data_IF_653674520944
#
_entry.id   IF_653674520944
#
_cell.length_a   1.000
_cell.length_b   1.000
_cell.length_c   1.000
_cell.angle_alpha   90.00
_cell.angle_beta   90.00
_cell.angle_gamma   90.00
#
_symmetry.space_group_name_H-M   'P 1'
#
loop_
_entity.id
_entity.type
_entity.pdbx_description
1 polymer ?
#
# COMPACT_ATOMS: atom_id res chain seq x y z
N UNK A 1 22.21 -27.41 -9.96
CA UNK A 1 20.82 -27.21 -9.80
C UNK A 1 20.42 -26.84 -11.21
N UNK A 2 19.15 -26.14 -10.77
CA UNK A 2 18.22 -25.56 -12.58
C UNK A 2 19.76 -24.39 -13.13
N UNK A 3 20.41 -23.65 -12.35
CA UNK A 3 21.19 -22.53 -12.87
C UNK A 3 22.22 -23.11 -13.54
N UNK A 4 22.94 -24.03 -13.06
CA UNK A 4 23.91 -24.62 -13.62
C UNK A 4 23.82 -25.58 -15.12
N UNK A 5 22.36 -25.89 -15.40
CA UNK A 5 21.90 -26.60 -16.71
C UNK A 5 22.07 -25.65 -17.77
N UNK A 6 21.04 -24.59 -17.50
CA UNK A 6 20.62 -23.24 -18.14
C UNK A 6 21.87 -22.47 -19.01
N UNK A 7 22.89 -22.49 -17.90
CA UNK A 7 24.21 -21.26 -17.96
C UNK A 7 23.36 -19.83 -17.74
N UNK A 8 22.29 -19.41 -17.39
CA UNK A 8 21.32 -18.26 -17.04
C UNK A 8 20.88 -17.87 -15.64
N UNK A 9 20.96 -17.41 -14.96
CA UNK A 9 20.55 -16.86 -13.83
C UNK A 9 19.29 -16.39 -13.64
N UNK A 10 18.22 -17.26 -13.34
CA UNK A 10 16.77 -17.03 -13.10
C UNK A 10 16.58 -15.63 -12.00
N UNK A 11 15.02 -14.97 -12.67
CA UNK A 11 14.95 -13.56 -12.04
C UNK A 11 14.28 -14.49 -10.72
N UNK A 12 14.39 -13.37 -9.62
CA UNK A 12 13.81 -13.97 -8.42
C UNK A 12 12.92 -12.89 -8.27
N UNK A 13 11.74 -13.22 -7.86
CA UNK A 13 10.39 -12.38 -7.53
C UNK A 13 10.15 -12.50 -6.09
N UNK A 14 10.12 -12.10 -5.18
CA UNK A 14 9.82 -12.19 -4.02
C UNK A 14 8.61 -11.63 -3.95
N UNK A 15 7.35 -11.85 -3.31
CA UNK A 15 6.07 -11.30 -3.11
C UNK A 15 5.69 -11.11 -2.12
N UNK A 16 6.04 -11.76 -0.82
CA UNK A 16 5.67 -11.73 0.60
C UNK A 16 6.83 -10.67 1.62
N UNK A 17 6.20 -9.98 2.41
CA UNK A 17 6.95 -8.88 3.14
C UNK A 17 8.44 -9.77 3.74
N UNK A 18 8.40 -11.06 4.27
CA UNK A 18 9.04 -11.61 4.70
C UNK A 18 9.84 -12.19 4.00
N UNK A 19 9.61 -12.65 2.92
CA UNK A 19 10.38 -13.67 1.90
C UNK A 19 11.01 -12.22 1.46
N UNK A 20 10.83 -11.16 0.97
CA UNK A 20 11.31 -9.73 0.42
C UNK A 20 12.65 -9.64 1.27
N UNK A 21 12.29 -9.72 3.23
CA UNK A 21 13.47 -9.47 3.74
C UNK A 21 14.19 -10.31 4.32
N UNK A 22 14.08 -11.20 4.54
CA UNK A 22 14.62 -12.59 4.06
C UNK A 22 15.91 -12.31 2.89
N UNK A 23 15.20 -12.13 1.71
CA UNK A 23 16.02 -12.22 0.40
C UNK A 23 16.91 -11.04 0.64
N UNK A 24 16.64 -9.63 1.09
CA UNK A 24 17.38 -8.30 1.13
C UNK A 24 18.66 -8.71 2.08
N UNK A 25 18.17 -9.39 3.35
CA UNK A 25 19.14 -9.53 4.21
C UNK A 25 20.43 -10.42 4.04
N UNK A 26 20.30 -11.16 3.10
CA UNK A 26 21.06 -12.46 2.27
C UNK A 26 21.50 -11.74 1.05
N UNK A 27 21.17 -10.60 0.53
CA UNK A 27 21.34 -10.38 -0.86
C UNK A 27 22.51 -10.74 -1.37
N UNK A 28 23.62 -10.83 -0.82
CA UNK A 28 25.34 -11.43 -1.79
C UNK A 28 24.71 -13.32 -1.86
N UNK A 29 23.73 -14.07 -0.97
CA UNK A 29 23.85 -15.19 -1.57
C UNK A 29 23.14 -15.64 -2.37
N UNK A 30 22.24 -14.61 -2.76
CA UNK A 30 20.95 -14.71 -3.42
C UNK A 30 21.38 -14.35 -4.99
N UNK A 31 22.04 -12.89 -5.19
CA UNK A 31 23.06 -12.69 -6.34
C UNK A 31 23.94 -13.54 -7.14
N UNK A 32 24.65 -14.25 -6.00
CA UNK A 32 25.38 -15.46 -6.74
C UNK A 32 24.83 -16.74 -7.82
N UNK A 33 22.92 -16.68 -7.20
CA UNK A 33 22.29 -17.60 -8.30
C UNK A 33 20.85 -17.56 -8.82
N UNK A 34 20.55 -16.08 -8.50
CA UNK A 34 19.79 -15.65 -9.32
C UNK A 34 19.83 -13.72 -9.24
N UNK A 35 19.11 -13.12 -10.56
CA UNK A 35 18.78 -11.94 -10.76
C UNK A 35 17.84 -11.13 -9.75
N UNK A 36 18.23 -10.32 -9.15
CA UNK A 36 17.29 -9.17 -8.11
C UNK A 36 16.79 -7.70 -8.76
N UNK A 37 15.78 -8.03 -8.66
CA UNK A 37 15.69 -6.05 -8.88
C UNK A 37 14.55 -5.53 -7.50
N UNK A 38 15.34 -5.51 -6.11
CA UNK A 38 14.39 -5.27 -5.12
C UNK A 38 15.34 -4.14 -3.96
N UNK A 39 14.68 -3.92 -3.04
CA UNK A 39 15.35 -2.98 -2.23
C UNK A 39 16.33 -3.43 -1.90
N UNK A 40 17.25 -2.48 -1.06
CA UNK A 40 17.94 -3.00 0.09
C UNK A 40 17.44 -2.79 1.50
N UNK A 41 17.99 -3.35 2.77
CA UNK A 41 17.47 -3.56 3.69
C UNK A 41 17.61 -2.07 4.59
N UNK A 42 18.21 -1.24 3.85
CA UNK A 42 18.46 0.34 4.72
C UNK A 42 17.09 1.16 4.24
N UNK A 43 17.00 0.65 2.54
CA UNK A 43 15.63 1.27 2.10
C UNK A 43 14.32 0.51 2.51
N UNK A 44 14.41 -0.52 3.04
CA UNK A 44 13.20 -1.35 3.76
C UNK A 44 12.84 -0.54 5.06
N UNK A 45 14.16 -0.68 5.44
CA UNK A 45 14.38 -0.46 7.09
C UNK A 45 13.71 1.34 7.14
N UNK A 46 14.18 2.12 5.98
CA UNK A 46 14.04 3.71 5.95
C UNK A 46 12.06 3.66 5.64
N UNK A 47 11.15 3.18 4.69
CA UNK A 47 10.23 3.23 3.93
C UNK A 47 9.10 2.41 5.03
N UNK A 48 9.81 1.28 6.12
CA UNK A 48 8.95 0.59 7.02
C UNK A 48 8.36 1.47 8.35
N UNK A 49 9.85 2.64 8.79
CA UNK A 49 9.10 3.41 9.76
C UNK A 49 9.25 4.87 9.40
N UNK A 50 7.66 4.80 9.94
CA UNK A 50 6.70 5.53 9.48
C UNK A 50 7.15 7.20 10.08
N UNK A 51 8.22 7.38 11.11
CA UNK A 51 9.01 8.75 11.19
C UNK A 51 9.77 8.87 10.47
N UNK A 52 11.13 8.01 10.24
CA UNK A 52 11.98 8.55 9.38
C UNK A 52 11.58 8.75 7.94
N UNK A 53 10.08 8.22 7.44
CA UNK A 53 9.72 8.49 6.41
C UNK A 53 9.15 10.14 6.19
N UNK A 54 8.30 10.06 7.30
CA UNK A 54 8.16 11.60 7.44
C UNK A 54 8.62 12.39 7.48
N UNK A 55 10.06 12.73 7.88
CA UNK A 55 10.83 13.32 8.51
C UNK A 55 11.57 13.33 6.50
N UNK A 56 12.37 12.50 5.79
CA UNK A 56 12.90 12.34 4.65
C UNK A 56 11.60 13.00 3.72
N UNK A 57 10.39 12.77 3.54
CA UNK A 57 9.49 13.07 2.90
C UNK A 57 9.21 14.82 3.23
N UNK A 58 8.91 15.52 4.24
CA UNK A 58 9.70 17.12 4.73
C UNK A 58 10.55 17.40 3.98
N UNK A 59 11.36 16.57 3.78
CA UNK A 59 13.06 17.69 3.58
C UNK A 59 12.54 18.05 2.15
N UNK A 60 12.11 17.19 1.39
CA UNK A 60 11.76 17.05 0.01
C UNK A 60 10.55 18.07 -0.25
N UNK A 61 10.06 18.07 0.84
CA UNK A 61 8.37 18.92 0.31
C UNK A 61 7.67 18.24 -0.60
N UNK A 62 7.50 17.05 -0.05
CA UNK A 62 6.27 15.60 0.38
C UNK A 62 5.09 16.09 1.37
N UNK A 63 4.39 16.86 1.15
CA UNK A 63 3.05 16.66 2.31
C UNK A 63 2.64 15.12 2.95
N UNK A 64 2.93 15.27 4.51
CA UNK A 64 3.03 14.75 5.18
C UNK A 64 1.75 15.14 6.17
N UNK A 65 0.72 14.40 6.77
CA UNK A 65 -0.35 14.48 8.04
C UNK A 65 0.68 15.68 9.08
N UNK A 66 0.04 16.14 9.53
CA UNK A 66 0.40 17.09 10.95
C UNK A 66 0.50 16.54 12.22
N UNK A 67 1.37 15.87 12.32
CA UNK A 67 1.51 15.57 13.47
C UNK A 67 1.65 16.28 14.75
N UNK A 68 1.03 16.00 16.05
CA UNK A 68 1.25 16.17 17.23
C UNK A 68 1.71 15.71 18.25
N UNK A 69 2.29 16.25 19.42
CA UNK A 69 3.09 16.09 20.20
C UNK A 69 2.93 16.75 21.75
N UNK A 70 3.12 15.81 22.79
CA UNK A 70 3.10 16.17 24.07
C UNK A 70 4.19 17.01 24.57
N UNK A 71 4.00 18.34 24.87
CA UNK A 71 5.14 18.77 25.51
C UNK A 71 6.17 18.50 26.87
N UNK A 72 7.35 18.88 27.04
CA UNK A 72 8.07 18.49 28.19
C UNK A 72 7.30 18.62 29.41
N UNK A 73 6.74 17.21 30.00
CA UNK A 73 5.76 17.57 31.47
C UNK A 73 4.18 18.10 31.10
N UNK A 74 4.03 18.14 30.15
CA UNK A 74 2.15 18.25 29.63
C UNK A 74 1.72 16.77 30.27
N UNK A 75 0.43 17.21 30.68
CA UNK A 75 -0.26 16.02 31.22
C UNK A 75 -1.33 15.79 29.81
N UNK A 76 -1.29 14.07 29.67
CA UNK A 76 -2.76 13.58 28.50
C UNK A 76 -3.59 14.58 28.34
N UNK A 77 -4.07 15.06 29.31
CA UNK A 77 -5.76 15.76 29.56
C UNK A 77 -4.88 16.92 28.83
N UNK A 78 -4.16 17.61 29.65
CA UNK A 78 -4.22 19.36 28.70
C UNK A 78 -3.40 19.33 27.27
N UNK A 79 -2.78 17.79 26.86
CA UNK A 79 -2.60 17.54 25.56
C UNK A 79 -3.62 17.64 24.68
N UNK A 80 -4.67 16.48 25.12
CA UNK A 80 -5.77 16.18 24.19
C UNK A 80 -7.16 17.26 24.16
N UNK A 81 -6.81 18.19 24.91
CA UNK A 81 -8.02 19.50 25.48
C UNK A 81 -7.45 20.55 24.22
N UNK A 82 -6.34 20.93 23.48
CA UNK A 82 -5.71 21.57 22.79
C UNK A 82 -5.62 20.60 21.13
N UNK A 83 -5.70 19.71 21.33
CA UNK A 83 -5.98 18.71 19.40
C UNK A 83 -7.31 19.27 18.60
N UNK A 84 -6.77 19.59 17.14
CA UNK A 84 -7.69 20.08 16.60
C UNK A 84 -8.35 18.69 16.11
N UNK A 85 -9.71 18.92 16.76
CA UNK A 85 -10.53 17.79 15.94
C UNK A 85 -11.38 18.29 14.98
N UNK A 86 -11.87 16.94 14.23
CA UNK A 86 -11.34 15.14 14.53
C UNK A 86 -9.77 14.75 14.26
N UNK A 87 -9.03 14.48 14.73
CA UNK A 87 -7.77 13.77 14.60
C UNK A 87 -7.95 12.35 14.56
N UNK A 88 -6.23 11.72 14.30
CA UNK A 88 -6.13 10.34 14.07
C UNK A 88 -5.13 10.17 15.66
N UNK A 89 -5.59 8.87 16.31
CA UNK A 89 -4.88 8.18 17.28
C UNK A 89 -3.70 7.07 16.95
N UNK A 90 -2.83 6.43 16.86
CA UNK A 90 -2.51 5.39 16.25
C UNK A 90 -1.20 4.77 16.96
N UNK A 91 -0.90 3.55 17.50
CA UNK A 91 -0.05 2.94 17.88
C UNK A 91 1.57 3.03 17.04
N UNK A 92 2.66 3.03 17.22
CA UNK A 92 3.80 3.25 16.76
C UNK A 92 4.01 2.07 15.69
N UNK A 93 3.75 0.90 16.49
CA UNK A 93 3.87 -0.06 15.44
C UNK A 93 2.58 -1.32 15.59
N UNK A 94 1.67 -1.16 14.98
CA UNK A 94 0.17 -1.42 15.39
C UNK A 94 0.18 -2.87 14.00
N UNK A 95 1.17 -3.00 13.47
CA UNK A 95 1.33 -4.09 12.85
C UNK A 95 1.90 -5.56 13.48
N UNK A 96 3.36 -5.17 14.35
CA UNK A 96 3.89 -5.91 15.01
C UNK A 96 3.10 -6.74 16.14
N UNK A 97 1.45 -5.63 16.81
CA UNK A 97 0.72 -5.66 17.99
C UNK A 97 -0.53 -6.94 17.77
N UNK A 98 -0.46 -7.33 16.27
CA UNK A 98 -1.52 -8.14 15.86
C UNK A 98 -2.73 -7.77 15.98
N UNK A 99 -2.46 -6.40 15.83
CA UNK A 99 -4.22 -5.53 15.99
C UNK A 99 -4.77 -5.63 14.32
N UNK A 100 -5.99 -5.88 14.32
CA UNK A 100 -6.77 -5.91 13.21
C UNK A 100 -6.98 -4.64 12.60
N UNK A 101 -6.93 -4.53 10.87
CA UNK A 101 -7.01 -3.18 10.25
C UNK A 101 -7.68 -2.09 11.14
N UNK A 102 -8.99 -2.44 11.45
CA UNK A 102 -9.97 -1.68 12.21
C UNK A 102 -9.63 -1.41 13.73
N UNK A 103 -8.90 -1.68 14.57
CA UNK A 103 -7.69 -1.56 15.70
C UNK A 103 -6.51 -0.81 15.85
N UNK A 104 -6.27 -0.22 14.09
CA UNK A 104 -5.30 -0.37 14.30
C UNK A 104 -4.79 1.47 14.33
N UNK A 105 -5.83 2.17 14.36
CA UNK A 105 -6.31 3.50 14.32
C UNK A 105 -7.56 3.66 15.33
N UNK A 106 -7.48 5.00 15.45
CA UNK A 106 -8.55 5.72 16.19
C UNK A 106 -8.99 7.38 15.49
N UNK A 107 -10.20 7.40 14.76
CA UNK A 107 -10.45 8.77 14.79
C UNK A 107 -11.01 9.14 15.74
N UNK A 108 -10.96 10.65 16.66
CA UNK A 108 -11.58 10.89 17.72
C UNK A 108 -11.82 12.49 17.44
N UNK A 109 -12.78 12.72 18.34
CA UNK A 109 -14.21 13.83 17.78
C UNK A 109 -14.33 14.37 19.34
N UNK A 110 -13.82 14.08 19.97
CA UNK A 110 -14.23 14.59 21.13
C UNK A 110 -12.31 14.59 22.13
N UNK A 111 -12.12 15.22 23.27
CA UNK A 111 -11.41 15.30 24.40
C UNK A 111 -11.15 13.92 24.95
N UNK A 112 -12.24 13.60 25.30
CA UNK A 112 -12.79 12.24 26.10
C UNK A 112 -11.93 11.32 25.04
N UNK A 113 -12.68 11.17 23.99
CA UNK A 113 -12.62 9.83 23.37
C UNK A 113 -10.64 9.81 22.94
N UNK A 114 -10.10 11.27 22.69
CA UNK A 114 -8.91 11.24 22.57
C UNK A 114 -7.97 10.90 23.61
N UNK A 115 -8.55 11.20 24.78
CA UNK A 115 -7.62 10.50 26.38
C UNK A 115 -7.82 9.17 26.25
N UNK A 116 -8.95 8.44 26.01
CA UNK A 116 -9.17 6.98 26.15
C UNK A 116 -8.45 6.36 25.17
N UNK A 117 -8.20 6.90 23.74
CA UNK A 117 -7.31 6.33 22.89
C UNK A 117 -5.81 6.19 22.82
N UNK A 118 -5.56 7.65 23.39
CA UNK A 118 -4.17 7.59 23.76
C UNK A 118 -3.70 6.88 24.78
N UNK A 119 -4.30 6.75 26.00
CA UNK A 119 -4.15 5.74 27.33
C UNK A 119 -3.88 4.01 26.64
N UNK A 120 -5.05 3.84 25.61
CA UNK A 120 -5.03 2.20 25.13
C UNK A 120 -4.17 1.78 24.66
N UNK A 121 -3.42 3.11 23.34
CA UNK A 121 -2.75 2.69 22.53
C UNK A 121 -1.03 2.90 23.25
N UNK A 122 -1.12 3.64 24.04
CA UNK A 122 0.09 3.82 24.78
C UNK A 122 0.42 2.53 25.48
N UNK A 123 -0.76 1.97 26.55
CA UNK A 123 -0.43 0.90 27.17
C UNK A 123 -0.53 -0.43 26.38
N UNK A 124 -0.81 -0.41 25.02
CA UNK A 124 -1.07 -1.88 24.14
C UNK A 124 0.74 -1.73 23.54
N UNK A 125 1.26 -0.49 23.21
CA UNK A 125 2.67 -0.31 22.45
C UNK A 125 3.80 -0.18 23.51
N UNK A 126 3.81 0.33 24.81
CA UNK A 126 4.49 0.72 26.13
C UNK A 126 5.52 2.25 25.32
N UNK A 127 4.80 3.06 24.31
CA UNK A 127 5.28 3.91 23.69
C UNK A 127 3.82 5.11 23.72
N UNK A 128 4.32 6.36 23.32
CA UNK A 128 3.52 7.40 23.37
C UNK A 128 3.11 7.10 21.83
N UNK A 129 1.74 6.99 21.41
CA UNK A 129 0.97 6.77 20.49
C UNK A 129 0.83 7.93 19.19
N UNK A 130 0.81 7.94 18.24
CA UNK A 130 1.25 9.01 17.01
C UNK A 130 -0.24 9.56 17.20
N UNK A 131 -0.17 10.63 17.19
CA UNK A 131 -1.48 12.12 16.93
C UNK A 131 -0.97 12.77 15.54
N UNK A 132 -2.06 12.42 14.86
CA UNK A 132 -2.11 13.55 13.31
C UNK A 132 -3.24 13.98 13.03
N UNK A 133 -3.02 14.87 11.94
CA UNK A 133 -4.29 15.44 11.69
C UNK A 133 -5.30 14.57 10.93
N UNK A 134 -6.70 15.15 10.98
CA UNK A 134 -7.23 13.69 10.25
C UNK A 134 -7.73 14.40 8.68
N UNK A 135 -7.67 13.34 7.78
CA UNK A 135 -7.37 13.31 6.72
C UNK A 135 -9.02 13.46 5.84
N UNK A 136 -9.92 13.89 5.60
CA UNK A 136 -11.00 13.75 5.10
C UNK A 136 -11.50 13.13 3.86
N UNK A 137 -10.32 13.66 2.68
CA UNK A 137 -10.72 13.30 1.30
C UNK A 137 -10.53 11.75 0.87
N UNK A 138 -10.07 11.44 0.31
CA UNK A 138 -10.26 10.21 -0.57
C UNK A 138 -8.32 9.67 -0.53
N UNK A 139 -8.98 8.61 -0.47
CA UNK A 139 -7.67 7.60 -0.35
C UNK A 139 -7.29 7.36 -1.81
N UNK A 140 -5.77 7.52 -1.73
CA UNK A 140 -5.26 7.38 -2.87
C UNK A 140 -3.83 6.74 -3.52
N UNK A 141 -2.94 6.00 -3.92
CA UNK A 141 -2.08 5.28 -4.24
C UNK A 141 -0.89 5.55 -5.71
N UNK A 142 -0.02 5.43 -5.20
CA UNK A 142 1.04 5.67 -6.43
C UNK A 142 1.98 4.74 -6.90
N UNK A 143 1.80 3.57 -7.32
CA UNK A 143 2.49 2.22 -7.43
C UNK A 143 3.00 2.14 -8.59
N UNK A 144 4.31 1.86 -8.24
CA UNK A 144 5.31 1.90 -9.33
C UNK A 144 6.00 0.87 -9.33
N UNK A 145 7.17 0.67 -9.80
CA UNK A 145 8.39 -0.03 -10.36
C UNK A 145 9.86 1.47 -10.70
N UNK A 146 10.71 1.18 -9.64
CA UNK A 146 11.97 2.00 -10.25
C UNK A 146 13.13 1.47 -9.79
N UNK A 147 13.68 1.53 -10.46
CA UNK A 147 15.32 1.57 -10.83
C UNK A 147 16.29 2.83 -10.71
N UNK A 148 17.17 2.13 -9.53
CA UNK A 148 18.54 3.00 -9.14
C UNK A 148 17.97 4.46 -8.97
N UNK A 149 16.72 5.13 -8.44
CA UNK A 149 16.27 5.90 -8.20
C UNK A 149 15.53 6.67 -8.95
N UNK A 150 14.84 6.05 -9.92
CA UNK A 150 14.40 6.53 -11.06
C UNK A 150 13.34 5.60 -11.29
N UNK A 151 11.76 6.21 -11.65
CA UNK A 151 10.34 5.90 -11.93
C UNK A 151 10.61 5.06 -13.59
N UNK A 152 10.57 3.70 -13.51
CA UNK A 152 10.55 2.65 -14.86
C UNK A 152 9.21 3.14 -15.22
N UNK A 153 8.08 2.56 -14.17
CA UNK A 153 6.62 2.58 -14.63
C UNK A 153 6.01 3.00 -13.13
N UNK A 154 4.75 3.37 -13.52
CA UNK A 154 3.92 3.92 -12.53
C UNK A 154 2.31 3.81 -12.76
N UNK A 155 1.59 3.74 -12.26
CA UNK A 155 -0.08 4.37 -12.32
C UNK A 155 -0.67 4.68 -10.97
N UNK A 156 -1.27 5.83 -10.55
CA UNK A 156 -1.99 6.01 -9.66
C UNK A 156 -3.37 5.37 -9.59
N UNK A 157 -4.18 5.10 -8.19
CA UNK A 157 -5.19 4.52 -8.14
C UNK A 157 -6.04 5.47 -6.85
N UNK A 158 -7.44 5.26 -7.09
CA UNK A 158 -7.99 6.01 -5.52
C UNK A 158 -8.84 5.12 -5.13
N UNK A 159 -8.88 4.85 -3.98
CA UNK A 159 -9.97 3.59 -3.61
C UNK A 159 -11.14 4.23 -3.11
N UNK A 160 -11.97 3.31 -4.03
CA UNK A 160 -13.32 3.78 -4.14
C UNK A 160 -13.83 3.30 -3.10
N UNK A 161 -13.98 1.69 -2.76
CA UNK A 161 -14.82 1.19 -1.32
C UNK A 161 -13.51 0.51 -0.76
N UNK A 162 -13.63 0.17 0.84
CA UNK A 162 -13.09 -0.79 1.14
C UNK A 162 -13.93 -1.91 2.24
N UNK A 163 -13.10 -2.76 2.49
CA UNK A 163 -13.87 -3.69 3.62
C UNK A 163 -12.49 -4.51 4.26
N UNK A 164 -13.00 -4.30 5.85
CA UNK A 164 -14.37 -4.10 6.42
C UNK A 164 -14.01 -2.57 5.91
N UNK A 165 -15.46 -1.93 6.26
CA UNK A 165 -15.90 -0.20 5.86
C UNK A 165 -15.14 0.72 6.62
N UNK A 166 -14.66 -0.03 7.94
CA UNK A 166 -14.01 0.65 8.97
C UNK A 166 -12.60 1.28 8.70
N UNK A 167 -12.14 1.14 7.52
CA UNK A 167 -10.78 0.80 7.60
C UNK A 167 -10.01 -0.23 7.14
N UNK A 168 -10.60 -1.01 5.56
CA UNK A 168 -9.63 -1.87 5.53
C UNK A 168 -8.84 -2.05 3.99
N UNK A 169 -8.45 -2.91 3.34
CA UNK A 169 -7.91 -2.83 2.39
C UNK A 169 -8.98 -2.35 1.11
N UNK A 170 -8.60 -1.81 -0.04
CA UNK A 170 -9.17 -1.39 -0.95
C UNK A 170 -9.88 -2.88 -1.78
N UNK A 171 -11.23 -2.92 -1.28
CA UNK A 171 -12.13 -3.67 -2.58
C UNK A 171 -12.59 -3.32 -3.43
N UNK A 172 -12.82 -1.66 -3.55
CA UNK A 172 -12.71 -1.16 -4.79
C UNK A 172 -11.88 -0.30 -5.58
N UNK A 173 -11.07 -0.33 -6.23
CA UNK A 173 -10.09 0.95 -6.77
C UNK A 173 -10.13 1.11 -8.47
N UNK A 174 -9.55 2.41 -8.92
CA UNK A 174 -9.73 2.52 -10.03
C UNK A 174 -8.53 3.14 -10.28
N UNK A 175 -7.73 3.43 -11.18
CA UNK A 175 -7.03 4.25 -11.78
C UNK A 175 -7.38 5.58 -11.92
N UNK A 176 -6.30 6.55 -11.74
CA UNK A 176 -6.76 8.30 -12.07
C UNK A 176 -4.85 8.52 -12.45
N UNK A 177 -5.40 9.62 -12.89
CA UNK A 177 -4.03 10.75 -13.94
C UNK A 177 -3.79 11.20 -12.40
N UNK A 178 -3.30 11.51 -11.68
CA UNK A 178 -2.19 12.22 -10.48
C UNK A 178 -0.95 12.14 -10.77
N UNK A 179 -0.30 13.32 -11.67
CA UNK A 179 1.17 13.54 -11.53
C UNK A 179 1.86 14.26 -10.59
N UNK A 180 0.87 14.59 -9.43
CA UNK A 180 1.56 15.22 -8.28
C UNK A 180 1.75 14.06 -7.56
N UNK A 181 0.99 12.85 -7.42
CA UNK A 181 1.91 11.77 -6.95
C UNK A 181 2.47 11.04 -7.24
N UNK A 182 3.05 10.78 -8.48
CA UNK A 182 4.08 10.86 -9.26
C UNK A 182 5.36 11.52 -9.06
N UNK A 183 5.29 12.83 -9.11
CA UNK A 183 6.42 13.90 -8.44
C UNK A 183 6.34 13.70 -7.13
N UNK A 184 5.58 13.27 -6.25
CA UNK A 184 5.87 13.38 -5.02
C UNK A 184 6.99 11.77 -4.54
N UNK A 185 6.16 10.94 -4.76
CA UNK A 185 7.20 9.38 -5.16
C UNK A 185 8.40 9.56 -6.05
N UNK A 186 8.53 10.12 -7.28
CA UNK A 186 10.16 10.16 -7.49
C UNK A 186 11.19 11.31 -6.75
N UNK A 187 10.21 12.30 -6.15
CA UNK A 187 11.21 12.29 -5.07
C UNK A 187 11.97 11.58 -4.15
N UNK A 188 11.44 11.10 -3.20
CA UNK A 188 11.34 9.64 -2.41
C UNK A 188 12.64 8.90 -3.30
N UNK A 189 11.88 8.36 -3.93
CA UNK A 189 12.90 7.34 -4.80
C UNK A 189 14.31 7.57 -5.20
N UNK A 190 14.45 8.96 -6.09
CA UNK A 190 15.32 9.66 -6.39
C UNK A 190 16.52 9.63 -5.35
N UNK A 191 16.03 10.13 -3.76
CA UNK A 191 16.70 10.72 -2.80
C UNK A 191 17.21 9.42 -2.17
N UNK A 192 16.39 8.30 -2.26
CA UNK A 192 16.96 7.06 -1.64
C UNK A 192 17.98 6.30 -2.58
N UNK A 193 17.84 6.40 -3.64
CA UNK A 193 18.11 5.59 -5.01
C UNK A 193 17.49 3.97 -5.12
N UNK A 194 16.36 4.25 -4.74
CA UNK A 194 15.74 2.98 -4.48
C UNK A 194 15.37 2.13 -5.58
N UNK A 195 15.58 1.03 -5.55
CA UNK A 195 15.31 0.15 -6.75
C UNK A 195 14.52 -0.97 -6.10
N UNK A 196 13.22 -1.32 -7.03
CA UNK A 196 12.40 -2.75 -6.57
C UNK A 196 10.59 -1.61 -6.49
N UNK A 197 9.71 -2.88 -6.21
CA UNK A 197 8.23 -2.07 -6.64
C UNK A 197 7.91 -1.44 -5.11
N UNK A 198 7.10 -0.44 -5.44
CA UNK A 198 6.96 0.19 -3.76
C UNK A 198 5.22 0.58 -4.53
N UNK A 199 4.50 0.71 -3.24
CA UNK A 199 3.05 1.41 -3.37
C UNK A 199 3.46 2.74 -2.42
N UNK A 200 3.23 4.08 -2.74
CA UNK A 200 3.26 5.33 -1.95
C UNK A 200 1.50 5.78 -1.45
N UNK A 201 1.21 5.60 -0.50
CA UNK A 201 -0.26 5.46 0.08
C UNK A 201 -0.25 6.96 0.12
N UNK A 202 -1.25 7.66 -0.12
CA UNK A 202 -1.80 9.09 -0.03
C UNK A 202 -3.15 9.24 0.25
N UNK A 203 -3.67 10.37 1.30
CA UNK A 203 -4.99 10.64 1.62
C UNK A 203 -5.01 12.40 1.12
N UNK A 204 -6.27 12.87 0.52
CA UNK A 204 -6.17 14.19 0.67
C UNK A 204 -7.25 14.48 1.76
N UNK A 205 -6.59 15.75 2.13
CA UNK A 205 -7.16 16.64 3.32
C UNK A 205 -8.55 17.21 2.59
N UNK A 206 -9.28 18.23 3.43
CA UNK A 206 -10.83 18.66 2.87
C UNK A 206 -10.86 19.69 1.19
N UNK A 207 -9.58 20.08 1.32
CA UNK A 207 -9.30 20.88 -0.01
C UNK A 207 -8.90 19.90 -1.28
N UNK A 208 -8.81 18.83 -1.47
CA UNK A 208 -8.15 17.94 -2.05
C UNK A 208 -6.43 17.44 -2.35
N UNK A 209 -5.68 18.32 -1.88
CA UNK A 209 -4.24 17.95 -1.31
C UNK A 209 -4.27 17.22 -1.07
N UNK A 210 -2.81 16.21 -1.72
CA UNK A 210 -2.57 14.73 -1.03
C UNK A 210 -1.32 14.72 -0.05
N UNK A 211 -1.60 13.91 0.69
CA UNK A 211 -0.41 13.56 2.34
C UNK A 211 -0.13 12.53 2.11
N UNK A 212 0.92 12.22 2.38
CA UNK A 212 2.01 10.60 2.18
C UNK A 212 1.35 10.15 4.18
N UNK A 213 0.95 8.99 3.47
CA UNK A 213 0.88 8.25 5.23
C UNK A 213 1.85 7.19 4.88
N UNK A 214 2.31 6.53 4.05
CA UNK A 214 2.87 4.96 4.19
C UNK A 214 3.95 4.77 3.05
N UNK A 215 4.61 4.20 3.20
CA UNK A 215 5.39 3.71 2.00
C UNK A 215 4.85 1.90 2.24
N UNK A 216 4.84 1.13 1.04
CA UNK A 216 4.45 -0.46 1.05
C UNK A 216 5.54 -0.94 0.04
N UNK A 217 6.80 -1.28 0.84
CA UNK A 217 8.28 -1.17 -0.41
C UNK A 217 8.26 -2.81 -0.91
N UNK A 218 7.43 -3.05 -1.61
CA UNK A 218 7.04 -4.54 -2.33
C UNK A 218 5.54 -4.64 -2.60
N UNK A 219 5.12 -5.90 -2.93
CA UNK A 219 3.66 -5.87 -3.86
C UNK A 219 2.47 -6.01 -2.82
N UNK A 220 1.56 -5.00 -2.79
CA UNK A 220 0.45 -4.22 -2.31
C UNK A 220 -0.77 -5.09 -2.48
N UNK A 221 -1.82 -4.84 -1.89
CA UNK A 221 -2.84 -5.29 -2.35
C UNK A 221 -4.30 -5.76 -3.76
N UNK A 222 -3.50 -3.89 -3.94
CA UNK A 222 -4.21 -3.69 -5.13
C UNK A 222 -3.27 -3.82 -6.02
N UNK A 223 -2.24 -4.12 -6.33
CA UNK A 223 -1.02 -5.35 -7.09
C UNK A 223 -1.55 -5.49 -8.41
N UNK A 224 -2.97 -6.44 -8.73
CA UNK A 224 -3.91 -6.38 -9.91
C UNK A 224 -4.41 -5.58 -10.93
N UNK A 225 -4.16 -4.55 -10.24
CA UNK A 225 -5.06 -3.28 -10.92
C UNK A 225 -3.35 -2.85 -12.49
N UNK A 226 -2.17 -3.18 -11.92
CA UNK A 226 -1.46 -3.57 -12.55
C UNK A 226 -1.26 -4.32 -14.05
N UNK A 227 -1.75 -5.52 -14.30
CA UNK A 227 -2.27 -6.02 -15.11
C UNK A 227 -3.63 -5.50 -15.78
N UNK A 228 -4.54 -5.39 -14.89
CA UNK A 228 -5.91 -4.29 -15.53
C UNK A 228 -5.93 -3.52 -16.34
N UNK A 229 -5.04 -2.71 -15.95
CA UNK A 229 -4.68 -1.24 -16.87
C UNK A 229 -3.74 -1.49 -17.75
N UNK A 230 -2.80 -2.55 -17.54
CA UNK A 230 -1.91 -2.88 -18.63
C UNK A 230 -0.56 -1.95 -18.79
N UNK A 231 -0.30 -1.81 -17.57
CA UNK A 231 1.08 -0.65 -16.68
C UNK A 231 2.12 -1.67 -17.45
N UNK A 232 2.45 -3.01 -17.88
CA UNK A 232 4.07 -3.62 -17.88
C UNK A 232 4.63 -3.75 -16.68
N UNK A 233 4.22 -3.33 -15.66
CA UNK A 233 4.95 -3.38 -14.36
C UNK A 233 5.48 -4.72 -14.00
N UNK A 234 4.62 -5.92 -13.93
CA UNK A 234 5.08 -6.73 -13.67
C UNK A 234 5.83 -7.73 -14.36
N UNK A 235 6.04 -7.34 -15.87
CA UNK A 235 6.70 -7.80 -17.07
C UNK A 235 8.71 -7.08 -16.53
N UNK A 236 8.08 -5.40 -16.56
CA UNK A 236 9.39 -4.62 -16.58
C UNK A 236 10.12 -5.28 -14.97
N UNK A 237 9.16 -5.27 -14.12
CA UNK A 237 10.30 -5.70 -12.92
C UNK A 237 10.77 -7.47 -13.31
N UNK A 238 10.41 -8.40 -13.76
CA UNK A 238 10.57 -9.55 -14.21
C UNK A 238 12.05 -9.41 -14.96
N UNK A 239 11.92 -8.15 -15.79
CA UNK A 239 13.55 -7.91 -16.71
C UNK A 239 13.98 -7.25 -16.40
N UNK A 240 13.86 -6.70 -15.29
CA UNK A 240 15.41 -5.78 -14.32
C UNK A 240 15.67 -7.00 -13.63
N UNK A 241 15.09 -7.84 -12.95
CA UNK A 241 15.60 -8.80 -12.29
C UNK A 241 16.13 -9.37 -13.05
N UNK A 242 15.90 -9.92 -14.46
CA UNK A 242 16.89 -10.52 -15.36
C UNK A 242 18.17 -9.91 -15.53
N UNK A 243 17.66 -8.93 -15.60
CA UNK A 243 19.24 -8.19 -16.29
C UNK A 243 19.93 -7.91 -15.42
N UNK A 244 19.69 -7.55 -13.72
CA UNK A 244 20.66 -7.74 -12.84
C UNK A 244 21.53 -9.15 -12.44
N UNK A 245 20.96 -10.20 -12.70
CA UNK A 245 21.64 -11.42 -12.42
C UNK A 245 22.39 -11.82 -13.68
N UNK A 246 22.18 -11.04 -14.90
CA UNK A 246 23.15 -11.73 -16.27
C UNK A 246 23.77 -10.80 -16.48
N UNK A 247 25.25 -11.08 -16.55
CA UNK A 247 26.02 -10.05 -17.37
C UNK A 247 26.40 -9.86 -18.69
N UNK A 248 24.99 -10.84 -19.70
CA UNK A 248 25.24 -10.20 -21.16
C UNK A 248 24.39 -9.11 -21.74
N UNK A 249 24.13 -9.11 -22.64
CA UNK A 249 23.57 -8.03 -23.28
C UNK A 249 22.12 -7.75 -22.99
N UNK A 250 21.66 -6.76 -21.66
CA UNK A 250 20.43 -6.76 -21.21
C UNK A 250 19.29 -6.76 -22.18
N UNK A 251 18.20 -7.17 -21.80
CA UNK A 251 17.23 -7.36 -22.34
C UNK A 251 16.41 -5.71 -22.07
N UNK A 252 16.06 -5.36 -23.32
CA UNK A 252 15.64 -3.58 -23.48
C UNK A 252 14.60 -3.60 -22.86
N UNK A 253 13.94 -2.52 -22.11
CA UNK A 253 12.56 -2.69 -21.84
C UNK A 253 11.88 -2.35 -22.44
N UNK A 254 10.87 -2.98 -22.84
CA UNK A 254 9.54 -2.37 -24.18
C UNK A 254 8.62 -1.25 -23.93
N UNK A 255 8.45 -0.51 -24.40
CA UNK A 255 7.40 0.68 -24.59
C UNK A 255 6.54 0.03 -24.00
N UNK A 256 6.09 0.67 -22.67
CA UNK A 256 4.36 0.28 -22.22
C UNK A 256 3.44 1.32 -22.62
N UNK A 257 2.55 1.06 -23.00
CA UNK A 257 1.23 1.94 -23.58
C UNK A 257 0.94 2.91 -21.93
N UNK A 258 0.60 3.91 -22.36
CA UNK A 258 -0.22 4.60 -21.23
C UNK A 258 -1.37 3.42 -20.47
N UNK A 259 -1.18 3.79 -19.50
CA UNK A 259 -2.45 2.75 -18.45
C UNK A 259 -3.22 3.23 -18.91
N UNK A 260 -4.38 2.42 -19.05
CA UNK A 260 -5.61 2.85 -19.39
C UNK A 260 -6.41 3.16 -17.88
N UNK A 261 -7.57 4.47 -17.96
CA UNK A 261 -7.95 4.44 -16.92
C UNK A 261 -8.99 2.93 -16.82
N UNK A 262 -8.50 2.17 -15.71
CA UNK A 262 -9.59 1.05 -15.62
C UNK A 262 -10.43 1.03 -13.82
N UNK A 263 -11.85 0.37 -13.66
CA UNK A 263 -11.71 -0.03 -12.64
C UNK A 263 -11.88 -1.16 -11.90
N UNK A 264 -11.48 -1.35 -10.97
CA UNK A 264 -11.15 -2.90 -10.75
C UNK A 264 -11.67 -3.17 -9.03
N UNK A 265 -12.48 -4.27 -9.08
CA UNK A 265 -12.91 -4.74 -7.83
C UNK A 265 -12.21 -5.71 -7.52
N UNK A 266 -12.67 -6.79 -5.66
CA UNK A 266 -12.18 -7.94 -5.50
C UNK A 266 -14.17 -8.27 -5.14
N UNK A 267 -14.65 -9.08 -6.04
CA UNK A 267 -15.79 -9.06 -6.03
C UNK A 267 -16.63 -9.41 -5.07
N UNK A 268 -16.37 -10.73 -3.87
CA UNK A 268 -16.74 -10.68 -3.05
C UNK A 268 -16.20 -9.83 -1.63
N UNK A 269 -15.07 -9.24 -1.74
CA UNK A 269 -14.93 -7.89 -0.90
C UNK A 269 -15.72 -7.08 -0.81
N UNK A 270 -15.94 -6.52 -2.04
CA UNK A 270 -16.55 -4.86 -2.82
C UNK A 270 -18.64 -5.33 -2.44
N UNK A 271 -18.74 -6.56 -2.87
CA UNK A 271 -20.06 -6.94 -2.18
C UNK A 271 -20.88 -6.70 -0.80
N UNK A 272 -19.43 -7.36 0.18
CA UNK A 272 -19.37 -7.00 1.48
C UNK A 272 -19.44 -5.87 1.75
N UNK A 273 -18.88 -5.12 1.15
CA UNK A 273 -18.25 -3.44 1.86
C UNK A 273 -20.03 -2.78 1.17
N UNK A 274 -20.49 -2.96 -0.16
CA UNK A 274 -21.52 -2.66 -0.09
C UNK A 274 -22.49 -2.60 0.88
N UNK A 275 -22.81 -3.38 1.18
CA UNK A 275 -23.88 -4.18 2.78
C UNK A 275 -22.93 -3.69 3.80
N UNK A 276 -21.72 -3.33 3.74
CA UNK A 276 -21.64 -2.77 5.29
C UNK A 276 -21.92 -0.98 5.23
N UNK A 277 -21.57 -0.54 3.93
CA UNK A 277 -22.42 1.04 3.52
C UNK A 277 -23.21 1.45 4.08
N UNK A 278 -24.33 -0.03 3.44
CA UNK A 278 -25.87 0.11 3.81
C UNK A 278 -26.39 0.13 5.22
N UNK A 279 -25.56 -0.61 5.71
CA UNK A 279 -26.24 -0.61 7.26
C UNK A 279 -25.61 0.69 7.92
N UNK A 280 -24.50 1.26 7.37
CA UNK A 280 -24.17 2.74 8.13
C UNK A 280 -24.75 3.88 7.34
N UNK A 281 -25.95 3.70 6.92
CA UNK A 281 -26.65 4.90 5.90
C UNK A 281 -26.36 5.13 4.92
N UNK A 282 -25.55 4.19 4.07
CA UNK A 282 -25.11 4.87 2.27
C UNK A 282 -25.15 3.96 1.79
N UNK A 283 -26.81 3.58 1.13
CA UNK A 283 -27.11 2.22 0.28
C UNK A 283 -27.05 2.46 -1.18
N UNK A 284 -27.05 3.49 -1.47
CA UNK A 284 -26.33 3.45 -2.43
C UNK A 284 -24.57 3.14 -2.86
N UNK A 285 -24.15 3.01 -2.18
CA UNK A 285 -23.01 2.21 -1.83
C UNK A 285 -22.73 1.01 -2.63
N UNK A 286 -24.12 0.57 -1.55
CA UNK A 286 -24.53 -0.89 -2.70
C UNK A 286 -24.79 -1.50 -4.18
N UNK A 287 -25.62 -0.29 -4.35
CA UNK A 287 -26.26 -0.60 -5.83
C UNK A 287 -24.88 0.18 -6.86
N UNK A 288 -23.71 0.98 -6.21
CA UNK A 288 -22.74 1.11 -6.86
C UNK A 288 -21.82 -0.27 -7.03
N UNK A 289 -21.59 -1.05 -5.85
CA UNK A 289 -20.93 -2.49 -5.59
C UNK A 289 -21.40 -3.71 -6.87
N UNK A 290 -23.05 -3.55 -6.86
CA UNK A 290 -23.84 -4.53 -7.71
C UNK A 290 -23.60 -4.01 -9.23
N UNK A 291 -23.59 -2.38 -9.68
CA UNK A 291 -23.85 -2.06 -10.97
C UNK A 291 -22.13 -2.58 -11.41
N UNK A 292 -21.08 -2.38 -10.56
CA UNK A 292 -19.37 -2.43 -10.77
C UNK A 292 -19.30 -4.04 -10.97
N UNK A 293 -20.43 -4.91 -10.01
CA UNK A 293 -20.12 -6.36 -10.42
C UNK A 293 -20.66 -7.11 -11.94
N UNK A 294 -21.84 -6.09 -11.76
CA UNK A 294 -22.46 -6.56 -13.86
C UNK A 294 -21.93 -5.51 -14.72
N UNK A 295 -20.73 -4.86 -14.81
CA UNK A 295 -20.57 -4.45 -15.39
C UNK A 295 -18.90 -4.71 -16.21
N UNK A 296 -19.18 -5.39 -17.53
CA UNK A 296 -17.89 -5.82 -18.46
C UNK A 296 -16.55 -5.11 -18.13
N UNK A 297 -16.59 -3.97 -17.96
CA UNK A 297 -15.75 -2.83 -18.43
C UNK A 297 -15.02 -2.73 -16.49
N UNK A 298 -15.70 -3.57 -15.70
CA UNK A 298 -14.75 -3.58 -14.41
C UNK A 298 -14.91 -4.62 -14.46
N UNK A 299 -13.03 -4.68 -14.11
CA UNK A 299 -12.56 -6.31 -13.58
C UNK A 299 -12.38 -6.74 -12.55
N UNK A 300 -12.57 -7.93 -12.48
CA UNK A 300 -12.37 -8.75 -11.23
C UNK A 300 -10.18 -9.13 -10.73
N UNK A 301 -9.57 -8.15 -9.16
CA UNK A 301 -8.78 -8.57 -9.48
C UNK A 301 -7.90 -9.82 -9.23
N UNK A 302 -9.05 -10.66 -8.63
CA UNK A 302 -8.62 -11.85 -8.95
C UNK A 302 -8.70 -13.18 -9.86
N UNK A 303 -9.83 -13.03 -10.61
CA UNK A 303 -10.22 -13.57 -11.58
C UNK A 303 -10.08 -13.25 -13.13
N UNK A 304 -9.48 -14.55 -13.69
CA UNK A 304 -8.73 -14.35 -15.17
C UNK A 304 -9.27 -15.24 -15.69
N UNK A 305 -9.82 -15.06 -17.18
CA UNK A 305 -10.38 -15.79 -18.17
C UNK A 305 -9.19 -17.27 -18.83
N UNK A 306 -7.99 -16.61 -18.75
CA UNK A 306 -7.14 -17.25 -19.25
C UNK A 306 -6.25 -17.92 -18.10
N UNK A 307 -6.77 -18.20 -16.49
CA UNK A 307 -6.43 -18.58 -15.47
C UNK A 307 -7.49 -18.75 -14.34
N UNK A 308 -8.25 -18.96 -14.49
CA UNK A 308 -9.15 -19.40 -13.58
C UNK A 308 -9.20 -19.81 -12.07
N UNK A 309 -7.91 -20.58 -11.90
CA UNK A 309 -7.75 -22.11 -10.89
C UNK A 309 -7.76 -21.14 -9.67
N UNK A 310 -6.85 -19.62 -9.54
CA UNK A 310 -6.38 -19.44 -8.71
C UNK A 310 -7.84 -18.47 -7.86
N UNK A 311 -8.17 -17.70 -8.52
CA UNK A 311 -9.73 -16.96 -8.50
C UNK A 311 -10.86 -17.76 -7.29
N UNK A 312 -10.26 -18.83 -8.20
CA UNK A 312 -11.80 -20.53 -7.78
C UNK A 312 -11.19 -20.56 -6.50
N UNK A 313 -9.84 -20.68 -6.58
CA UNK A 313 -9.02 -20.96 -5.24
C UNK A 313 -9.35 -20.44 -3.73
N UNK A 314 -9.31 -19.39 -4.19
CA UNK A 314 -9.45 -17.80 -3.42
C UNK A 314 -10.58 -18.10 -2.75
N UNK A 315 -11.86 -17.76 -3.57
CA UNK A 315 -13.04 -17.78 -3.09
C UNK A 315 -13.40 -18.95 -2.41
N UNK A 316 -13.31 -20.28 -2.93
CA UNK A 316 -13.29 -21.34 -2.02
C UNK A 316 -13.16 -21.33 -0.42
N UNK A 317 -11.85 -20.46 -0.43
CA UNK A 317 -10.81 -20.54 1.38
C UNK A 317 -11.87 -19.59 2.00
N UNK A 318 -12.20 -18.64 1.33
CA UNK A 318 -13.24 -17.71 2.19
C UNK A 318 -14.31 -18.25 2.71
N UNK A 319 -14.82 -19.43 2.41
CA UNK A 319 -15.88 -19.95 2.64
C UNK A 319 -16.02 -21.05 3.32
N UNK A 320 -14.48 -21.37 3.62
CA UNK A 320 -14.03 -22.80 4.16
C UNK A 320 -13.19 -22.03 5.37
N UNK A 321 -13.21 -20.78 5.59
CA UNK A 321 -12.54 -19.81 6.73
C UNK A 321 -13.66 -19.81 7.90
N UNK A 322 -15.17 -19.03 7.25
CA UNK A 322 -15.96 -19.18 7.83
C UNK A 322 -16.68 -20.30 8.56
N UNK A 323 -16.36 -21.45 8.33
CA UNK A 323 -16.70 -22.68 8.92
C UNK A 323 -15.83 -23.39 10.13
N UNK A 324 -14.55 -22.40 10.27
CA UNK A 324 -13.54 -23.07 11.23
C UNK A 324 -13.11 -21.77 12.59
N UNK A 325 -13.95 -20.58 12.49
CA UNK A 325 -14.26 -19.39 13.30
C UNK A 325 -15.50 -19.68 13.88
#
# INVERSE_FOLDING_TARGET
GVVAERGERPALLPVGAATLAAVAADRQRFDAVCGLAIPTPEQLDLFNSKERLAALAASLDVPVPKSFSMEAGESVEAFVRRLPLPCVIKPVCGEKLGLTAAQRYAIVRSPEEAEAHYHRFASLSGQAPVVQAYLSGAGLGCDLLADHGEIVAAICHQRVREYPVSGGPSSCCRCVDRPDLREYAQRLVRETGYTGLAMFEFKEDGEGHPHLLEVIPRIWGTFPLTRVTGSGIPLLWAILAHNAGNGGAPIPLPEIPVPRQKKMIFAASDLMAGLGYARRGRPGQLFAALGDFLNPAVRDGLFEWGDILPGLAYYRSLITKEKRG
#
